data_IF_056619380446
#
_entry.id   IF_056619380446
#
_cell.length_a   1.000
_cell.length_b   1.000
_cell.length_c   1.000
_cell.angle_alpha   90.00
_cell.angle_beta   90.00
_cell.angle_gamma   90.00
#
_symmetry.space_group_name_H-M   'P 1'
#
loop_
_entity.id
_entity.type
_entity.pdbx_description
1 polymer ?
2 water ?
#
# COMPACT_ATOMS: atom_id res chain seq x y z
N UNK A 6 4.18 -17.64 16.73
CA UNK A 6 2.83 -18.11 17.15
C UNK A 6 1.80 -17.97 16.04
N UNK A 7 1.16 -19.08 15.70
CA UNK A 7 0.15 -19.09 14.64
C UNK A 7 -1.27 -19.09 15.18
N UNK A 8 -1.41 -19.18 16.50
CA UNK A 8 -2.73 -19.18 17.13
C UNK A 8 -3.04 -17.81 17.70
N UNK A 9 -4.31 -17.52 17.95
CA UNK A 9 -4.70 -16.23 18.50
C UNK A 9 -4.02 -15.98 19.84
N UNK A 10 -3.72 -14.71 20.12
CA UNK A 10 -3.09 -14.36 21.39
C UNK A 10 -4.04 -14.67 22.52
N UNK A 11 -3.50 -15.15 23.64
CA UNK A 11 -4.32 -15.46 24.80
C UNK A 11 -4.58 -14.16 25.55
N UNK A 12 -5.51 -14.20 26.50
CA UNK A 12 -5.83 -13.01 27.28
C UNK A 12 -4.57 -12.53 27.99
N UNK A 13 -3.78 -13.48 28.47
CA UNK A 13 -2.54 -13.18 29.18
C UNK A 13 -1.52 -12.52 28.27
N UNK A 14 -1.39 -13.04 27.05
CA UNK A 14 -0.44 -12.51 26.09
C UNK A 14 -0.82 -11.10 25.66
N UNK A 15 -2.12 -10.85 25.53
CA UNK A 15 -2.60 -9.53 25.13
C UNK A 15 -2.28 -8.50 26.21
N UNK A 16 -2.39 -8.91 27.47
CA UNK A 16 -2.11 -8.02 28.58
C UNK A 16 -0.62 -7.70 28.71
N UNK A 17 0.22 -8.58 28.19
CA UNK A 17 1.66 -8.39 28.28
C UNK A 17 2.31 -7.83 27.01
N UNK A 18 1.60 -7.87 25.89
CA UNK A 18 2.16 -7.40 24.64
C UNK A 18 1.52 -6.16 24.01
N UNK A 19 0.21 -6.05 24.12
CA UNK A 19 -0.51 -4.93 23.52
C UNK A 19 -0.27 -3.56 24.16
N UNK A 20 -0.15 -3.50 25.50
CA UNK A 20 0.07 -2.19 26.14
C UNK A 20 1.23 -1.42 25.52
N UNK A 21 2.34 -2.11 25.27
CA UNK A 21 3.50 -1.47 24.68
C UNK A 21 3.21 -0.90 23.31
N UNK A 22 2.45 -1.65 22.51
CA UNK A 22 2.10 -1.20 21.16
C UNK A 22 1.14 -0.02 21.22
N UNK A 23 0.22 -0.05 22.18
CA UNK A 23 -0.74 1.03 22.34
C UNK A 23 0.03 2.29 22.71
N UNK A 24 1.04 2.11 23.57
CA UNK A 24 1.87 3.22 24.02
C UNK A 24 2.64 3.80 22.85
N UNK A 25 2.90 2.96 21.85
CA UNK A 25 3.64 3.37 20.66
C UNK A 25 2.74 4.01 19.62
N UNK A 26 1.43 3.95 19.84
CA UNK A 26 0.52 4.57 18.90
C UNK A 26 -0.39 3.63 18.13
N UNK A 27 -0.26 2.33 18.35
CA UNK A 27 -1.12 1.38 17.66
C UNK A 27 -2.46 1.28 18.37
N UNK A 28 -3.50 1.00 17.61
CA UNK A 28 -4.83 0.85 18.18
C UNK A 28 -5.45 -0.45 17.70
N UNK A 29 -6.36 -1.00 18.50
CA UNK A 29 -7.05 -2.23 18.14
C UNK A 29 -8.29 -1.84 17.36
N UNK A 30 -8.42 -2.34 16.13
CA UNK A 30 -9.57 -2.02 15.30
C UNK A 30 -10.88 -2.52 15.90
N UNK A 31 -11.93 -1.72 15.71
CA UNK A 31 -13.25 -2.06 16.24
C UNK A 31 -13.91 -3.26 15.57
N UNK A 32 -13.77 -3.36 14.25
CA UNK A 32 -14.40 -4.44 13.49
C UNK A 32 -13.60 -5.71 13.21
N UNK A 33 -12.33 -5.73 13.59
CA UNK A 33 -11.49 -6.89 13.34
C UNK A 33 -10.49 -7.07 14.47
N UNK A 34 -10.04 -8.31 14.67
CA UNK A 34 -9.04 -8.55 15.70
C UNK A 34 -7.74 -8.26 14.98
N UNK A 35 -7.38 -6.98 14.95
CA UNK A 35 -6.18 -6.52 14.27
C UNK A 35 -5.71 -5.21 14.89
N UNK A 36 -4.45 -4.85 14.65
CA UNK A 36 -3.93 -3.59 15.16
C UNK A 36 -3.63 -2.68 13.98
N UNK A 37 -3.78 -1.38 14.20
CA UNK A 37 -3.61 -0.38 13.15
C UNK A 37 -2.85 0.86 13.58
N UNK A 38 -2.01 1.37 12.68
CA UNK A 38 -1.27 2.60 12.95
C UNK A 38 -0.88 3.29 11.65
N UNK A 39 -0.94 4.62 11.66
CA UNK A 39 -0.55 5.38 10.49
C UNK A 39 0.80 6.03 10.76
N UNK A 40 1.71 5.88 9.80
CA UNK A 40 3.03 6.47 9.91
C UNK A 40 3.13 7.60 8.91
N UNK A 41 3.75 8.70 9.33
CA UNK A 41 3.91 9.86 8.46
C UNK A 41 5.38 10.21 8.33
N UNK A 42 5.84 10.34 7.10
CA UNK A 42 7.24 10.68 6.84
C UNK A 42 7.35 12.03 6.17
N UNK A 43 8.59 12.46 5.91
CA UNK A 43 8.82 13.74 5.27
C UNK A 43 8.36 13.76 3.82
N UNK A 44 8.48 12.63 3.13
CA UNK A 44 8.08 12.54 1.73
C UNK A 44 7.93 11.07 1.32
N UNK A 45 7.68 10.83 0.04
CA UNK A 45 7.52 9.47 -0.46
C UNK A 45 8.85 8.70 -0.41
N UNK A 46 9.95 9.38 -0.70
CA UNK A 46 11.25 8.72 -0.67
C UNK A 46 11.47 8.04 0.68
N UNK A 47 11.25 8.78 1.77
CA UNK A 47 11.44 8.22 3.11
C UNK A 47 10.39 7.14 3.40
N UNK A 48 9.16 7.37 2.97
CA UNK A 48 8.07 6.42 3.19
C UNK A 48 8.33 5.08 2.52
N UNK A 49 8.77 5.11 1.26
CA UNK A 49 9.01 3.85 0.56
C UNK A 49 10.28 3.15 1.05
N UNK A 50 11.26 3.92 1.51
CA UNK A 50 12.47 3.32 2.04
C UNK A 50 12.05 2.49 3.25
N UNK A 51 11.13 3.05 4.03
CA UNK A 51 10.59 2.40 5.21
C UNK A 51 9.83 1.14 4.77
N UNK A 52 9.00 1.28 3.74
CA UNK A 52 8.23 0.15 3.23
C UNK A 52 9.13 -0.99 2.75
N UNK A 53 10.27 -0.65 2.15
CA UNK A 53 11.19 -1.68 1.67
C UNK A 53 11.76 -2.48 2.83
N UNK A 54 12.04 -1.81 3.94
CA UNK A 54 12.57 -2.50 5.11
C UNK A 54 11.49 -3.43 5.67
N UNK A 55 10.25 -2.95 5.71
CA UNK A 55 9.16 -3.77 6.21
C UNK A 55 8.93 -4.97 5.29
N UNK A 56 9.05 -4.73 3.98
CA UNK A 56 8.87 -5.79 2.98
C UNK A 56 9.91 -6.88 3.17
N UNK A 57 11.15 -6.47 3.44
CA UNK A 57 12.23 -7.43 3.66
C UNK A 57 11.93 -8.30 4.87
N UNK A 58 11.48 -7.67 5.96
CA UNK A 58 11.16 -8.39 7.19
C UNK A 58 9.97 -9.32 6.97
N UNK A 59 9.00 -8.87 6.18
CA UNK A 59 7.83 -9.69 5.89
C UNK A 59 8.26 -10.99 5.23
N UNK A 60 9.22 -10.93 4.31
CA UNK A 60 9.66 -12.15 3.67
C UNK A 60 10.55 -12.97 4.60
N UNK A 61 11.29 -12.30 5.48
CA UNK A 61 12.14 -13.01 6.42
C UNK A 61 11.28 -13.85 7.36
N UNK A 62 10.17 -13.29 7.83
CA UNK A 62 9.31 -14.04 8.75
C UNK A 62 8.09 -14.70 8.12
N UNK A 63 7.92 -14.54 6.81
CA UNK A 63 6.79 -15.11 6.09
C UNK A 63 5.46 -14.65 6.68
N UNK A 64 5.35 -13.36 6.96
CA UNK A 64 4.12 -12.80 7.51
C UNK A 64 3.98 -11.42 6.89
N UNK A 65 2.82 -11.13 6.32
CA UNK A 65 2.63 -9.88 5.61
C UNK A 65 1.59 -8.91 6.13
N UNK A 66 1.85 -7.61 5.98
CA UNK A 66 0.92 -6.58 6.45
C UNK A 66 -0.11 -6.19 5.40
N UNK A 67 -1.15 -5.51 5.85
CA UNK A 67 -2.15 -4.95 4.95
C UNK A 67 -1.72 -3.50 5.03
N UNK A 68 -1.48 -2.84 3.91
CA UNK A 68 -1.09 -1.44 4.01
C UNK A 68 -1.49 -0.58 2.83
N UNK A 69 -1.74 0.69 3.15
CA UNK A 69 -2.14 1.68 2.17
C UNK A 69 -1.13 2.82 2.21
N UNK A 70 -0.72 3.28 1.03
CA UNK A 70 0.23 4.38 0.95
C UNK A 70 -0.22 5.44 -0.04
N UNK A 71 -0.05 6.69 0.38
CA UNK A 71 -0.34 7.86 -0.44
C UNK A 71 0.79 8.82 -0.08
N UNK A 72 1.73 8.96 -1.00
CA UNK A 72 2.90 9.83 -0.83
C UNK A 72 3.67 9.55 0.46
N UNK A 73 3.59 10.45 1.43
CA UNK A 73 4.32 10.30 2.68
C UNK A 73 3.59 9.57 3.80
N UNK A 74 2.40 9.06 3.52
CA UNK A 74 1.63 8.37 4.55
C UNK A 74 1.56 6.87 4.32
N UNK A 75 1.79 6.10 5.38
CA UNK A 75 1.71 4.64 5.29
C UNK A 75 0.81 4.15 6.43
N UNK A 76 -0.35 3.62 6.06
CA UNK A 76 -1.31 3.10 7.03
C UNK A 76 -1.15 1.59 7.05
N UNK A 77 -0.86 1.05 8.23
CA UNK A 77 -0.62 -0.38 8.36
C UNK A 77 -1.58 -1.10 9.30
N UNK A 78 -2.14 -2.21 8.83
CA UNK A 78 -3.05 -3.03 9.62
C UNK A 78 -2.43 -4.42 9.70
N UNK A 79 -2.26 -4.92 10.91
CA UNK A 79 -1.65 -6.23 11.11
C UNK A 79 -2.62 -7.22 11.72
N UNK A 80 -2.76 -8.36 11.06
CA UNK A 80 -3.62 -9.44 11.52
C UNK A 80 -3.23 -10.69 10.76
N UNK A 81 -3.59 -11.86 11.27
CA UNK A 81 -3.23 -13.11 10.60
C UNK A 81 -4.43 -13.74 9.91
N UNK A 82 -4.49 -13.63 8.59
CA UNK A 82 -5.61 -14.15 7.83
C UNK A 82 -5.77 -15.67 7.89
N UNK A 83 -4.69 -16.39 8.18
CA UNK A 83 -4.79 -17.84 8.25
C UNK A 83 -5.62 -18.33 9.43
N UNK A 84 -5.90 -17.45 10.38
CA UNK A 84 -6.73 -17.84 11.53
C UNK A 84 -7.79 -16.78 11.84
N UNK A 85 -7.70 -15.64 11.16
CA UNK A 85 -8.67 -14.58 11.36
C UNK A 85 -8.54 -13.81 12.65
N UNK A 86 -7.31 -13.62 13.12
CA UNK A 86 -7.11 -12.89 14.35
C UNK A 86 -5.67 -12.48 14.57
N UNK A 87 -5.42 -11.86 15.71
CA UNK A 87 -4.09 -11.38 16.08
C UNK A 87 -3.24 -12.50 16.67
N UNK A 88 -2.01 -12.64 16.17
CA UNK A 88 -1.10 -13.67 16.66
C UNK A 88 0.24 -13.08 17.07
N UNK A 89 1.12 -13.91 17.62
CA UNK A 89 2.44 -13.45 18.03
C UNK A 89 3.20 -12.91 16.82
N UNK A 90 2.89 -13.44 15.64
CA UNK A 90 3.54 -12.99 14.41
C UNK A 90 3.23 -11.52 14.16
N UNK A 91 2.00 -11.11 14.43
CA UNK A 91 1.60 -9.71 14.24
C UNK A 91 2.33 -8.80 15.22
N UNK A 92 2.49 -9.26 16.46
CA UNK A 92 3.19 -8.48 17.47
C UNK A 92 4.65 -8.31 17.07
N UNK A 93 5.27 -9.39 16.61
CA UNK A 93 6.67 -9.37 16.19
C UNK A 93 6.86 -8.40 15.02
N UNK A 94 5.96 -8.47 14.04
CA UNK A 94 6.06 -7.58 12.89
C UNK A 94 5.87 -6.13 13.32
N UNK A 95 4.95 -5.89 14.25
CA UNK A 95 4.70 -4.54 14.73
C UNK A 95 5.94 -3.97 15.41
N UNK A 96 6.60 -4.80 16.21
CA UNK A 96 7.80 -4.38 16.92
C UNK A 96 8.92 -4.05 15.93
N UNK A 97 9.02 -4.81 14.84
CA UNK A 97 10.05 -4.52 13.85
C UNK A 97 9.72 -3.19 13.18
N UNK A 98 8.45 -3.04 12.81
CA UNK A 98 8.01 -1.81 12.16
C UNK A 98 8.36 -0.58 13.00
N UNK A 99 8.19 -0.67 14.31
CA UNK A 99 8.52 0.46 15.18
C UNK A 99 10.01 0.78 15.09
N UNK A 100 10.85 -0.26 15.01
CA UNK A 100 12.29 -0.05 14.89
C UNK A 100 12.60 0.65 13.57
N UNK A 101 12.02 0.13 12.49
CA UNK A 101 12.23 0.69 11.16
C UNK A 101 11.80 2.15 11.08
N UNK A 102 10.66 2.47 11.69
CA UNK A 102 10.15 3.84 11.67
C UNK A 102 11.06 4.77 12.47
N UNK A 103 11.79 4.22 13.43
CA UNK A 103 12.69 5.01 14.26
C UNK A 103 14.13 4.96 13.74
N UNK A 104 14.32 4.27 12.62
CA UNK A 104 15.64 4.14 12.00
C UNK A 104 16.60 3.31 12.85
N UNK A 105 16.09 2.28 13.50
CA UNK A 105 16.92 1.41 14.32
C UNK A 105 16.87 -0.01 13.77
N UNK B 6 1.60 15.87 -18.99
CA UNK B 6 0.44 16.81 -18.94
C UNK B 6 -0.01 17.08 -17.52
N UNK B 7 -0.31 18.34 -17.22
CA UNK B 7 -0.74 18.70 -15.88
C UNK B 7 -2.18 19.18 -15.80
N UNK B 8 -2.77 19.51 -16.95
CA UNK B 8 -4.15 19.98 -16.99
C UNK B 8 -5.11 18.82 -17.19
N UNK B 9 -6.36 19.00 -16.75
CA UNK B 9 -7.38 17.96 -16.90
C UNK B 9 -7.45 17.46 -18.33
N UNK B 10 -7.67 16.16 -18.49
CA UNK B 10 -7.79 15.57 -19.82
C UNK B 10 -9.04 16.13 -20.48
N UNK B 11 -8.94 16.46 -21.76
CA UNK B 11 -10.08 16.97 -22.50
C UNK B 11 -10.88 15.77 -22.97
N UNK B 12 -12.07 16.02 -23.50
CA UNK B 12 -12.91 14.94 -23.99
C UNK B 12 -12.20 14.13 -25.06
N UNK B 13 -11.52 14.82 -25.97
CA UNK B 13 -10.81 14.14 -27.04
C UNK B 13 -9.67 13.26 -26.51
N UNK B 14 -8.92 13.79 -25.54
CA UNK B 14 -7.81 13.04 -24.95
C UNK B 14 -8.30 11.79 -24.25
N UNK B 15 -9.42 11.91 -23.54
CA UNK B 15 -9.99 10.77 -22.82
C UNK B 15 -10.38 9.67 -23.79
N UNK B 16 -11.00 10.05 -24.91
CA UNK B 16 -11.42 9.07 -25.90
C UNK B 16 -10.21 8.38 -26.54
N UNK B 17 -9.11 9.12 -26.67
CA UNK B 17 -7.92 8.56 -27.28
C UNK B 17 -7.07 7.68 -26.37
N UNK B 18 -7.01 8.02 -25.09
CA UNK B 18 -6.16 7.29 -24.15
C UNK B 18 -6.80 6.32 -23.17
N UNK B 19 -8.01 6.62 -22.72
CA UNK B 19 -8.67 5.76 -21.73
C UNK B 19 -9.15 4.39 -22.22
N UNK B 20 -9.71 4.31 -23.44
CA UNK B 20 -10.18 2.99 -23.89
C UNK B 20 -9.12 1.89 -23.83
N UNK B 21 -7.88 2.22 -24.17
CA UNK B 21 -6.82 1.23 -24.12
C UNK B 21 -6.60 0.72 -22.70
N UNK B 22 -6.66 1.63 -21.74
CA UNK B 22 -6.46 1.25 -20.34
C UNK B 22 -7.63 0.41 -19.84
N UNK B 23 -8.84 0.74 -20.29
CA UNK B 23 -10.01 -0.03 -19.88
C UNK B 23 -9.91 -1.44 -20.45
N UNK B 24 -9.40 -1.55 -21.68
CA UNK B 24 -9.24 -2.85 -22.30
C UNK B 24 -8.22 -3.66 -21.51
N UNK B 25 -7.30 -2.95 -20.85
CA UNK B 25 -6.26 -3.58 -20.05
C UNK B 25 -6.72 -3.92 -18.64
N UNK B 26 -7.95 -3.52 -18.29
CA UNK B 26 -8.47 -3.83 -16.97
C UNK B 26 -8.72 -2.66 -16.03
N UNK B 27 -8.39 -1.45 -16.45
CA UNK B 27 -8.61 -0.27 -15.61
C UNK B 27 -10.07 0.18 -15.69
N UNK B 28 -10.57 0.79 -14.62
CA UNK B 28 -11.94 1.29 -14.59
C UNK B 28 -11.96 2.72 -14.05
N UNK B 29 -13.03 3.45 -14.33
CA UNK B 29 -13.16 4.82 -13.84
C UNK B 29 -14.05 4.81 -12.61
N UNK B 30 -13.60 5.49 -11.55
CA UNK B 30 -14.37 5.54 -10.32
C UNK B 30 -15.61 6.40 -10.53
N UNK B 31 -16.68 6.10 -9.81
CA UNK B 31 -17.92 6.84 -9.95
C UNK B 31 -17.97 8.14 -9.16
N UNK B 32 -17.32 8.17 -8.00
CA UNK B 32 -17.33 9.36 -7.16
C UNK B 32 -16.14 10.30 -7.37
N UNK B 33 -15.15 9.87 -8.13
CA UNK B 33 -13.97 10.70 -8.39
C UNK B 33 -13.53 10.56 -9.84
N UNK B 34 -12.84 11.57 -10.36
CA UNK B 34 -12.32 11.51 -11.72
C UNK B 34 -10.96 10.85 -11.55
N UNK B 35 -10.97 9.52 -11.48
CA UNK B 35 -9.76 8.74 -11.27
C UNK B 35 -9.93 7.36 -11.88
N UNK B 36 -8.81 6.70 -12.17
CA UNK B 36 -8.86 5.35 -12.72
C UNK B 36 -8.36 4.37 -11.67
N UNK B 37 -8.83 3.13 -11.76
CA UNK B 37 -8.50 2.10 -10.78
C UNK B 37 -8.29 0.71 -11.36
N UNK B 38 -7.43 -0.07 -10.71
CA UNK B 38 -7.19 -1.44 -11.15
C UNK B 38 -6.53 -2.26 -10.05
N UNK B 39 -6.99 -3.49 -9.89
CA UNK B 39 -6.40 -4.38 -8.91
C UNK B 39 -5.54 -5.38 -9.67
N UNK B 40 -4.28 -5.49 -9.26
CA UNK B 40 -3.35 -6.42 -9.87
C UNK B 40 -3.17 -7.61 -8.93
N UNK B 41 -3.08 -8.80 -9.52
CA UNK B 41 -2.90 -10.01 -8.74
C UNK B 41 -1.67 -10.75 -9.23
N UNK B 42 -0.66 -10.84 -8.38
CA UNK B 42 0.57 -11.54 -8.73
C UNK B 42 0.57 -12.92 -8.10
N UNK B 43 1.68 -13.63 -8.24
CA UNK B 43 1.78 -14.97 -7.67
C UNK B 43 1.97 -14.90 -6.16
N UNK B 44 2.79 -13.95 -5.71
CA UNK B 44 3.10 -13.80 -4.30
C UNK B 44 3.54 -12.37 -3.98
N UNK B 45 3.98 -12.14 -2.74
CA UNK B 45 4.43 -10.82 -2.31
C UNK B 45 5.78 -10.47 -2.94
N UNK B 46 6.64 -11.46 -3.16
CA UNK B 46 7.94 -11.17 -3.77
C UNK B 46 7.71 -10.49 -5.12
N UNK B 47 6.85 -11.08 -5.96
CA UNK B 47 6.54 -10.49 -7.26
C UNK B 47 5.82 -9.15 -7.08
N UNK B 48 4.86 -9.11 -6.17
CA UNK B 48 4.10 -7.89 -5.93
C UNK B 48 4.96 -6.72 -5.48
N UNK B 49 5.85 -6.95 -4.52
CA UNK B 49 6.67 -5.84 -4.05
C UNK B 49 7.75 -5.47 -5.06
N UNK B 50 8.22 -6.44 -5.85
CA UNK B 50 9.21 -6.12 -6.86
C UNK B 50 8.56 -5.16 -7.84
N UNK B 51 7.30 -5.42 -8.15
CA UNK B 51 6.50 -4.60 -9.05
C UNK B 51 6.31 -3.23 -8.39
N UNK B 52 5.96 -3.21 -7.10
CA UNK B 52 5.78 -1.95 -6.41
C UNK B 52 7.06 -1.12 -6.42
N UNK B 53 8.21 -1.77 -6.31
CA UNK B 53 9.48 -1.06 -6.32
C UNK B 53 9.71 -0.37 -7.67
N UNK B 54 9.32 -1.03 -8.75
CA UNK B 54 9.49 -0.44 -10.09
C UNK B 54 8.55 0.75 -10.24
N UNK B 55 7.34 0.63 -9.70
CA UNK B 55 6.38 1.72 -9.78
C UNK B 55 6.83 2.89 -8.91
N UNK B 56 7.42 2.58 -7.75
CA UNK B 56 7.91 3.62 -6.84
C UNK B 56 9.03 4.42 -7.52
N UNK B 57 9.92 3.73 -8.23
CA UNK B 57 11.00 4.41 -8.94
C UNK B 57 10.43 5.36 -9.99
N UNK B 58 9.44 4.88 -10.73
CA UNK B 58 8.80 5.69 -11.77
C UNK B 58 8.05 6.87 -11.16
N UNK B 59 7.45 6.64 -9.99
CA UNK B 59 6.71 7.69 -9.29
C UNK B 59 7.65 8.85 -8.96
N UNK B 60 8.87 8.54 -8.52
CA UNK B 60 9.82 9.60 -8.21
C UNK B 60 10.39 10.21 -9.48
N UNK B 61 10.51 9.42 -10.54
CA UNK B 61 11.01 9.96 -11.79
C UNK B 61 10.02 10.99 -12.35
N UNK B 62 8.73 10.69 -12.23
CA UNK B 62 7.66 11.57 -12.72
C UNK B 62 7.16 12.57 -11.68
N UNK B 63 7.49 12.33 -10.42
CA UNK B 63 7.00 13.14 -9.31
C UNK B 63 5.47 13.09 -9.36
N UNK B 64 4.95 11.88 -9.51
CA UNK B 64 3.51 11.63 -9.57
C UNK B 64 3.31 10.31 -8.85
N UNK B 65 2.55 10.35 -7.76
CA UNK B 65 2.36 9.17 -6.93
C UNK B 65 1.00 8.51 -6.92
N UNK B 66 0.98 7.18 -6.80
CA UNK B 66 -0.26 6.42 -6.78
C UNK B 66 -0.85 6.35 -5.38
N UNK B 67 -2.13 6.01 -5.33
CA UNK B 67 -2.81 5.78 -4.07
C UNK B 67 -2.90 4.26 -4.17
N UNK B 68 -2.20 3.53 -3.31
CA UNK B 68 -2.27 2.09 -3.43
C UNK B 68 -2.32 1.30 -2.15
N UNK B 69 -2.99 0.15 -2.25
CA UNK B 69 -3.17 -0.77 -1.14
C UNK B 69 -2.56 -2.11 -1.54
N UNK B 70 -1.88 -2.75 -0.60
CA UNK B 70 -1.30 -4.06 -0.86
C UNK B 70 -1.52 -5.02 0.29
N UNK B 71 -1.80 -6.27 -0.06
CA UNK B 71 -1.93 -7.35 0.91
C UNK B 71 -1.42 -8.58 0.16
N UNK B 72 -0.24 -9.04 0.58
CA UNK B 72 0.42 -10.18 -0.03
C UNK B 72 0.60 -10.02 -1.55
N UNK B 73 -0.14 -10.79 -2.35
CA UNK B 73 0.00 -10.75 -3.80
C UNK B 73 -0.90 -9.76 -4.53
N UNK B 74 -1.75 -9.06 -3.78
CA UNK B 74 -2.68 -8.11 -4.38
C UNK B 74 -2.23 -6.66 -4.25
N UNK B 75 -2.37 -5.89 -5.32
CA UNK B 75 -2.03 -4.47 -5.29
C UNK B 75 -3.16 -3.71 -5.98
N UNK B 76 -3.85 -2.85 -5.23
CA UNK B 76 -4.94 -2.06 -5.78
C UNK B 76 -4.39 -0.66 -5.99
N UNK B 77 -4.51 -0.16 -7.21
CA UNK B 77 -3.98 1.15 -7.54
C UNK B 77 -5.03 2.12 -8.06
N UNK B 78 -5.05 3.31 -7.47
CA UNK B 78 -5.97 4.37 -7.88
C UNK B 78 -5.10 5.53 -8.33
N UNK B 79 -5.36 6.03 -9.54
CA UNK B 79 -4.59 7.14 -10.08
C UNK B 79 -5.42 8.36 -10.39
N UNK B 80 -4.96 9.51 -9.91
CA UNK B 80 -5.61 10.79 -10.16
C UNK B 80 -4.62 11.88 -9.78
N UNK B 81 -4.84 13.09 -10.29
CA UNK B 81 -3.95 14.20 -9.98
C UNK B 81 -4.61 15.10 -8.95
N UNK B 82 -4.16 14.99 -7.71
CA UNK B 82 -4.70 15.78 -6.61
C UNK B 82 -4.49 17.28 -6.76
N UNK B 83 -3.41 17.66 -7.44
CA UNK B 83 -3.10 19.07 -7.64
C UNK B 83 -4.23 19.82 -8.35
N UNK B 84 -4.93 19.14 -9.25
CA UNK B 84 -6.03 19.76 -9.98
C UNK B 84 -7.34 19.01 -9.77
N UNK B 85 -7.29 17.94 -8.98
CA UNK B 85 -8.48 17.17 -8.69
C UNK B 85 -9.13 16.48 -9.88
N UNK B 86 -8.32 15.77 -10.67
CA UNK B 86 -8.86 15.08 -11.82
C UNK B 86 -7.79 14.32 -12.57
N UNK B 87 -8.19 13.64 -13.64
CA UNK B 87 -7.26 12.88 -14.47
C UNK B 87 -6.47 13.77 -15.42
N UNK B 88 -5.17 13.52 -15.52
CA UNK B 88 -4.30 14.27 -16.42
C UNK B 88 -3.48 13.26 -17.19
N UNK B 89 -2.67 13.73 -18.14
CA UNK B 89 -1.84 12.82 -18.91
C UNK B 89 -0.81 12.13 -18.03
N UNK B 90 -0.53 12.70 -16.86
CA UNK B 90 0.43 12.09 -15.95
C UNK B 90 -0.13 10.77 -15.45
N UNK B 91 -1.44 10.75 -15.20
CA UNK B 91 -2.09 9.53 -14.73
C UNK B 91 -2.06 8.48 -15.83
N UNK B 92 -2.30 8.90 -17.07
CA UNK B 92 -2.28 7.98 -18.19
C UNK B 92 -0.88 7.38 -18.36
N UNK B 93 0.14 8.24 -18.32
CA UNK B 93 1.51 7.77 -18.47
C UNK B 93 1.94 6.83 -17.35
N UNK B 94 1.52 7.11 -16.12
CA UNK B 94 1.89 6.24 -15.01
C UNK B 94 1.17 4.90 -15.16
N UNK B 95 -0.09 4.94 -15.59
CA UNK B 95 -0.84 3.70 -15.78
C UNK B 95 -0.20 2.83 -16.86
N UNK B 96 0.28 3.47 -17.93
CA UNK B 96 0.91 2.73 -19.02
C UNK B 96 2.21 2.09 -18.54
N UNK B 97 2.95 2.79 -17.68
CA UNK B 97 4.18 2.23 -17.14
C UNK B 97 3.84 1.04 -16.26
N UNK B 98 2.81 1.21 -15.44
CA UNK B 98 2.36 0.15 -14.55
C UNK B 98 2.02 -1.11 -15.34
N UNK B 99 1.39 -0.95 -16.49
CA UNK B 99 1.04 -2.11 -17.32
C UNK B 99 2.29 -2.86 -17.77
N UNK B 100 3.33 -2.12 -18.15
CA UNK B 100 4.57 -2.75 -18.59
C UNK B 100 5.24 -3.46 -17.42
N UNK B 101 5.28 -2.81 -16.26
CA UNK B 101 5.91 -3.39 -15.08
C UNK B 101 5.18 -4.65 -14.62
N UNK B 102 3.87 -4.66 -14.76
CA UNK B 102 3.06 -5.79 -14.34
C UNK B 102 3.24 -6.98 -15.28
N UNK B 103 3.60 -6.70 -16.52
CA UNK B 103 3.79 -7.76 -17.51
C UNK B 103 5.18 -8.37 -17.39
#
# INVERSE_FOLDING_TARGET
GSMSSDAQWLTAEERDQLIPGLKAAGWSELSERDAIYKEFSFKNFNQAFGFMSRVALQAEKMNHHPEWFNVYNKVQITLTSHDCGGLTKRDVKLAQFIEKAAASL
GSMSSDAQWLTAEERDQLIPGLKAAGWSELSERDAIYKEFSFKNFNQAFGFMSRVALQAEKMNHHPEWFNVYNKVQITLTSHDCGGLTKRDVKLAQFIEKAAASL
#
